data_IF_496323094004
#
_entry.id   IF_496323094004
#
_cell.length_a   1.000
_cell.length_b   1.000
_cell.length_c   1.000
_cell.angle_alpha   90.00
_cell.angle_beta   90.00
_cell.angle_gamma   90.00
#
_symmetry.space_group_name_H-M   'P 1'
#
loop_
_entity.id
_entity.type
_entity.pdbx_description
1 polymer ?
#
# COMPACT_ATOMS: atom_id res chain seq x y z
N UNK A 1 17.21 -45.20 58.89
CA UNK A 1 15.65 -44.81 58.69
C UNK A 1 15.41 -45.17 57.04
N UNK A 2 14.46 -45.53 56.84
CA UNK A 2 13.64 -45.96 55.72
C UNK A 2 12.42 -45.01 55.44
N UNK A 3 12.62 -43.90 54.55
CA UNK A 3 11.48 -43.33 53.87
C UNK A 3 10.41 -44.10 53.62
N UNK A 4 9.08 -44.32 54.36
CA UNK A 4 8.14 -45.04 54.07
C UNK A 4 7.22 -44.06 52.32
N UNK A 5 7.68 -44.96 51.74
CA UNK A 5 7.22 -44.15 50.11
C UNK A 5 5.44 -44.39 50.34
N UNK A 6 4.66 -43.41 49.89
CA UNK A 6 3.22 -43.25 49.70
C UNK A 6 2.82 -43.45 49.03
N UNK A 7 2.10 -45.03 48.78
CA UNK A 7 1.49 -45.25 47.48
C UNK A 7 0.40 -44.49 47.25
N UNK A 8 0.29 -43.48 46.33
CA UNK A 8 -1.04 -42.71 45.76
C UNK A 8 -2.19 -43.54 45.75
N UNK A 9 -3.62 -43.23 46.22
CA UNK A 9 -4.69 -44.14 46.20
C UNK A 9 -5.14 -43.98 44.46
N UNK A 10 -5.72 -45.04 44.25
CA UNK A 10 -5.62 -44.70 43.12
C UNK A 10 -7.14 -43.92 42.30
N UNK A 11 -7.74 -43.48 43.29
CA UNK A 11 -8.58 -42.38 43.85
C UNK A 11 -8.38 -41.29 43.39
N UNK A 12 -7.25 -40.63 43.93
CA UNK A 12 -6.16 -39.60 43.95
C UNK A 12 -5.78 -39.50 42.49
N UNK A 13 -4.81 -40.42 41.87
CA UNK A 13 -4.44 -40.50 40.66
C UNK A 13 -5.62 -40.25 39.75
N UNK A 14 -7.02 -40.44 39.18
CA UNK A 14 -8.23 -40.11 38.58
C UNK A 14 -8.52 -38.58 38.39
N UNK A 15 -8.55 -38.64 40.16
CA UNK A 15 -8.51 -36.33 40.12
C UNK A 15 -7.67 -36.26 39.66
N UNK A 16 -6.26 -36.54 39.82
CA UNK A 16 -5.50 -36.03 39.11
C UNK A 16 -5.38 -35.67 37.69
N UNK A 17 -5.72 -36.60 36.89
CA UNK A 17 -5.93 -37.23 35.39
C UNK A 17 -6.97 -35.87 35.15
N UNK A 18 -8.66 -36.15 35.84
CA UNK A 18 -9.45 -36.02 35.65
C UNK A 18 -9.22 -33.33 35.38
N UNK A 19 -8.74 -33.48 36.78
CA UNK A 19 -8.44 -31.92 36.76
C UNK A 19 -7.17 -31.48 35.88
N UNK A 20 -6.05 -32.07 35.62
CA UNK A 20 -5.03 -31.66 34.36
C UNK A 20 -5.62 -31.62 33.25
N UNK A 21 -6.86 -32.85 32.52
CA UNK A 21 -6.89 -32.71 31.16
C UNK A 21 -7.89 -31.50 31.09
N UNK A 22 -9.11 -31.08 32.32
CA UNK A 22 -10.00 -30.34 31.80
C UNK A 22 -8.76 -28.82 32.10
N UNK A 23 -7.92 -28.65 32.95
CA UNK A 23 -7.09 -27.69 32.88
C UNK A 23 -6.57 -27.12 31.20
N UNK A 24 -5.69 -28.35 30.79
CA UNK A 24 -5.22 -28.62 29.54
C UNK A 24 -6.53 -28.17 28.32
N UNK A 25 -7.57 -28.47 28.67
CA UNK A 25 -8.76 -28.28 27.99
C UNK A 25 -8.59 -26.66 27.95
N UNK A 26 -8.76 -26.17 28.79
CA UNK A 26 -9.28 -24.70 29.13
C UNK A 26 -8.02 -23.88 28.67
N UNK A 27 -6.76 -24.93 28.59
CA UNK A 27 -5.39 -23.71 28.03
C UNK A 27 -5.42 -23.86 26.59
N UNK A 28 -5.81 -24.68 26.32
CA UNK A 28 -5.93 -25.20 24.76
C UNK A 28 -6.65 -24.00 24.00
N UNK A 29 -8.27 -23.83 24.88
CA UNK A 29 -8.99 -22.88 24.01
C UNK A 29 -8.59 -21.39 24.00
N UNK A 30 -7.92 -21.11 25.41
CA UNK A 30 -7.13 -20.07 25.70
C UNK A 30 -6.29 -19.68 24.62
N UNK A 31 -5.46 -20.78 24.37
CA UNK A 31 -3.94 -20.56 23.21
C UNK A 31 -4.75 -20.39 21.77
N UNK A 32 -6.02 -20.99 21.67
CA UNK A 32 -6.31 -20.96 20.05
C UNK A 32 -7.12 -19.74 20.18
N UNK A 33 -7.55 -18.85 21.40
CA UNK A 33 -8.45 -17.41 21.67
C UNK A 33 -7.71 -16.82 21.18
N UNK A 34 -6.21 -16.61 21.71
CA UNK A 34 -4.90 -15.77 21.54
C UNK A 34 -4.18 -15.48 20.34
N UNK A 35 -4.28 -17.04 19.54
CA UNK A 35 -3.73 -17.19 18.69
C UNK A 35 -4.29 -15.96 17.40
N UNK A 36 -5.77 -16.84 17.66
CA UNK A 36 -6.93 -15.96 16.43
C UNK A 36 -6.77 -14.17 16.44
N UNK A 37 -6.54 -13.90 17.87
CA UNK A 37 -6.39 -12.28 17.83
C UNK A 37 -5.17 -11.76 17.70
N UNK A 38 -4.04 -12.54 17.90
CA UNK A 38 -2.66 -12.23 17.22
C UNK A 38 -2.63 -11.94 15.64
N UNK A 39 -3.02 -13.62 15.07
CA UNK A 39 -2.93 -13.36 13.96
C UNK A 39 -3.86 -12.32 13.03
N UNK A 40 -4.89 -11.83 13.77
CA UNK A 40 -5.67 -10.75 13.53
C UNK A 40 -5.19 -9.07 13.27
N UNK A 41 -4.90 -8.81 14.66
CA UNK A 41 -3.94 -7.76 14.82
C UNK A 41 -2.68 -7.66 14.16
N UNK A 42 -1.96 -9.12 13.81
CA UNK A 42 -0.81 -8.60 12.77
C UNK A 42 -1.00 -8.44 11.27
N UNK A 43 -2.12 -9.21 10.78
CA UNK A 43 -2.33 -8.72 9.56
C UNK A 43 -3.09 -7.45 9.33
N UNK A 44 -3.62 -6.68 10.18
CA UNK A 44 -3.79 -5.47 10.43
C UNK A 44 -2.76 -4.18 10.44
N UNK A 45 -1.85 -4.67 11.23
CA UNK A 45 -0.63 -3.47 11.34
C UNK A 45 -0.01 -3.85 10.28
N UNK A 46 -0.03 -5.16 9.84
CA UNK A 46 0.80 -5.19 8.07
C UNK A 46 0.55 -4.21 7.05
N UNK A 47 -1.44 -4.25 7.06
CA UNK A 47 -1.95 -3.01 6.28
C UNK A 47 -1.36 -1.69 6.36
N UNK A 48 -1.80 -1.42 7.77
CA UNK A 48 -1.36 -0.25 8.13
C UNK A 48 0.18 0.28 7.62
N UNK A 49 0.89 -0.37 8.36
CA UNK A 49 1.97 -0.20 7.61
C UNK A 49 2.32 -0.06 6.58
N UNK A 50 1.69 -0.62 5.24
CA UNK A 50 1.86 0.45 3.95
C UNK A 50 1.28 0.86 3.85
N UNK A 51 0.15 1.68 4.20
CA UNK A 51 -0.45 2.71 3.83
C UNK A 51 0.51 3.37 4.88
N UNK A 52 0.88 3.95 5.84
CA UNK A 52 1.75 4.71 6.30
C UNK A 52 2.95 5.16 5.76
N UNK A 53 3.64 4.03 5.49
CA UNK A 53 4.74 3.95 4.23
C UNK A 53 4.13 4.97 3.00
N UNK A 54 3.20 4.37 2.66
CA UNK A 54 2.70 5.30 1.17
C UNK A 54 2.15 6.76 1.69
N UNK A 55 1.89 7.13 2.95
CA UNK A 55 1.70 8.24 2.96
C UNK A 55 2.65 8.90 3.15
N UNK A 56 3.79 8.46 4.16
CA UNK A 56 5.07 9.03 4.52
C UNK A 56 5.74 9.60 2.81
N UNK A 57 5.56 8.51 1.78
CA UNK A 57 6.72 9.20 0.44
C UNK A 57 5.49 9.96 0.49
N UNK A 58 4.16 10.35 -0.02
CA UNK A 58 3.53 10.96 -1.00
C UNK A 58 3.70 12.75 -0.10
N UNK A 59 3.36 12.51 1.42
CA UNK A 59 3.65 14.01 1.77
C UNK A 59 4.76 14.54 1.85
N UNK A 60 5.74 13.71 1.96
CA UNK A 60 7.42 14.32 1.63
C UNK A 60 7.31 14.96 0.47
N UNK A 61 7.10 13.88 -0.62
CA UNK A 61 7.39 14.36 -2.38
C UNK A 61 6.38 15.60 -2.26
N UNK A 62 5.45 15.43 -1.98
CA UNK A 62 4.09 16.54 -1.84
C UNK A 62 4.48 17.83 -1.94
N UNK A 63 5.22 18.07 -0.44
CA UNK A 63 5.42 19.10 0.04
C UNK A 63 6.67 19.79 -0.48
N UNK A 64 8.04 18.78 -1.53
CA UNK A 64 8.69 19.38 -1.58
C UNK A 64 8.22 19.65 -3.20
N UNK A 65 7.18 19.16 -3.81
CA UNK A 65 6.66 19.56 -4.89
C UNK A 65 5.83 20.95 -5.33
N UNK A 66 5.55 21.00 -6.80
CA UNK A 66 5.42 22.27 -7.20
C UNK A 66 3.83 22.25 -7.09
N UNK A 67 3.45 23.33 -6.94
CA UNK A 67 1.45 23.51 -6.72
C UNK A 67 0.98 24.52 -8.45
N UNK A 68 1.70 24.48 -8.49
CA UNK A 68 1.68 24.93 -10.20
C UNK A 68 0.67 23.75 -11.44
N UNK A 69 -0.32 25.06 -11.84
CA UNK A 69 -1.18 23.80 -12.89
C UNK A 69 -0.51 23.22 -14.07
N UNK A 70 0.26 23.27 -14.35
CA UNK A 70 1.12 22.52 -15.30
C UNK A 70 2.90 22.13 -14.88
N UNK A 71 2.64 21.91 -13.75
CA UNK A 71 3.40 21.09 -12.90
C UNK A 71 3.60 19.88 -12.22
N UNK A 72 2.28 20.01 -12.47
CA UNK A 72 1.47 18.27 -11.87
C UNK A 72 0.31 17.68 -12.79
N UNK A 73 0.16 16.62 -12.62
CA UNK A 73 -0.77 15.84 -13.14
C UNK A 73 -1.45 14.56 -12.66
N UNK A 74 -2.73 14.40 -12.86
CA UNK A 74 -2.73 12.92 -12.60
C UNK A 74 -4.01 12.36 -13.63
N UNK A 75 -3.81 11.15 -13.76
CA UNK A 75 -5.31 10.36 -14.42
C UNK A 75 -5.57 9.09 -13.87
N UNK A 76 -6.22 8.26 -14.18
CA UNK A 76 -6.32 6.66 -14.18
C UNK A 76 -5.64 5.97 -14.46
N UNK A 77 -5.23 4.74 -13.84
CA UNK A 77 -4.50 3.81 -14.46
C UNK A 77 -5.22 3.01 -15.06
N UNK A 78 -4.58 2.22 -16.14
CA UNK A 78 -5.87 1.49 -17.10
C UNK A 78 -5.43 0.07 -16.56
N UNK A 79 -6.58 -0.58 -16.61
CA UNK A 79 -6.68 -2.35 -16.31
C UNK A 79 -5.51 -3.14 -16.07
N UNK A 80 -4.78 -3.53 -15.42
CA UNK A 80 -3.94 -4.57 -15.03
C UNK A 80 -4.51 -6.50 -14.78
N UNK A 81 -5.51 -6.25 -14.81
CA UNK A 81 -6.46 -7.83 -14.99
C UNK A 81 -7.48 -7.83 -15.58
N UNK A 82 -7.51 -7.04 -16.88
CA UNK A 82 -8.73 -6.74 -18.03
C UNK A 82 -9.59 -6.33 -17.31
N UNK A 83 -10.51 -5.72 -16.12
CA UNK A 83 -11.09 -4.95 -15.83
C UNK A 83 -10.79 -4.00 -14.82
N UNK A 84 -11.92 -2.80 -15.11
CA UNK A 84 -11.40 -1.87 -14.11
C UNK A 84 -10.09 -1.28 -13.78
N UNK A 85 -10.01 0.38 -13.60
CA UNK A 85 -8.47 0.92 -13.24
C UNK A 85 -7.69 0.48 -12.22
N UNK A 86 -6.85 0.14 -12.39
CA UNK A 86 -6.02 -0.18 -11.02
C UNK A 86 -5.69 0.87 -9.88
N UNK A 87 -6.21 2.03 -10.15
CA UNK A 87 -6.00 2.67 -9.23
C UNK A 87 -5.59 4.35 -10.15
N UNK A 88 -5.37 5.57 -9.50
CA UNK A 88 -5.20 6.52 -9.89
C UNK A 88 -3.33 6.70 -10.05
N UNK A 89 -2.79 7.69 -10.46
CA UNK A 89 -1.62 8.05 -11.07
C UNK A 89 -1.03 9.95 -11.09
N UNK A 90 -0.32 10.09 -9.83
CA UNK A 90 0.14 11.41 -9.87
C UNK A 90 1.18 11.58 -10.63
N UNK A 91 1.38 12.82 -11.45
CA UNK A 91 3.27 13.11 -11.70
C UNK A 91 2.72 14.34 -11.06
N UNK A 92 4.12 14.81 -10.45
CA UNK A 92 4.66 16.32 -9.79
C UNK A 92 6.16 16.31 -10.20
N UNK A 93 6.21 18.33 -10.37
CA UNK A 93 7.95 18.08 -10.60
C UNK A 93 8.16 18.54 -9.01
N UNK A 94 9.07 18.57 -8.36
CA UNK A 94 9.93 18.43 -7.35
C UNK A 94 11.27 19.38 -7.21
N UNK A 95 11.82 19.96 -5.88
CA UNK A 95 12.80 20.28 -6.07
C UNK A 95 14.23 19.58 -5.36
N UNK A 96 13.28 18.39 -4.97
CA UNK A 96 14.04 17.31 -4.23
C UNK A 96 14.82 16.62 -4.83
N UNK A 97 16.22 16.70 -4.73
CA UNK A 97 17.18 15.82 -5.41
C UNK A 97 18.23 15.45 -4.44
N UNK A 98 18.13 14.09 -3.67
CA UNK A 98 18.76 13.68 -2.48
C UNK A 98 20.19 13.77 -2.35
N UNK A 99 20.56 14.66 -3.86
CA UNK A 99 22.19 14.79 -3.71
C UNK A 99 22.43 15.68 -3.68
N UNK A 100 21.46 16.47 -3.94
CA UNK A 100 22.08 17.99 -4.29
C UNK A 100 21.07 19.62 -3.36
N UNK A 101 21.93 20.36 -2.69
CA UNK A 101 21.01 21.18 -1.42
C UNK A 101 20.33 21.56 -2.70
N UNK A 102 19.30 22.42 -2.00
CA UNK A 102 18.09 23.21 -2.49
C UNK A 102 18.76 24.59 -2.88
N UNK A 103 18.54 24.75 -4.45
CA UNK A 103 18.47 25.87 -5.17
C UNK A 103 18.12 26.66 -5.44
N UNK A 104 17.73 28.23 -5.15
CA UNK A 104 16.87 29.04 -5.83
C UNK A 104 17.01 29.57 -7.11
N UNK A 105 16.00 30.13 -7.78
CA UNK A 105 16.42 30.82 -9.24
C UNK A 105 16.58 31.92 -8.16
N UNK A 106 17.44 32.80 -10.09
CA UNK A 106 17.02 34.13 -9.59
C UNK A 106 15.92 35.32 -9.32
N UNK A 107 14.89 34.44 -9.98
CA UNK A 107 13.63 35.11 -9.37
C UNK A 107 13.20 34.48 -7.90
N UNK A 108 13.94 34.19 -7.24
CA UNK A 108 13.72 33.57 -5.86
C UNK A 108 12.75 32.22 -6.23
N UNK A 109 12.49 31.72 -7.02
CA UNK A 109 11.52 30.71 -6.74
C UNK A 109 12.83 29.36 -7.03
N UNK A 110 12.15 27.90 -5.99
CA UNK A 110 13.22 26.82 -5.85
C UNK A 110 13.43 26.27 -6.94
N UNK A 111 14.30 25.77 -7.27
CA UNK A 111 14.54 25.31 -8.77
C UNK A 111 14.13 23.90 -8.87
N UNK A 112 13.53 23.43 -9.69
CA UNK A 112 12.62 22.01 -9.68
C UNK A 112 13.72 21.25 -10.41
N UNK A 113 14.28 19.92 -10.22
CA UNK A 113 15.48 18.99 -10.45
C UNK A 113 14.69 17.67 -11.00
N UNK A 114 13.20 17.23 -10.30
CA UNK A 114 13.35 15.90 -10.65
C UNK A 114 11.22 16.06 -10.78
N UNK A 115 10.93 14.98 -11.67
CA UNK A 115 9.80 14.53 -12.10
C UNK A 115 9.05 13.15 -11.36
N UNK A 116 8.53 13.37 -10.29
CA UNK A 116 8.29 12.49 -9.19
C UNK A 116 6.61 11.61 -9.88
N UNK A 117 6.69 10.72 -10.55
CA UNK A 117 5.42 9.85 -10.90
C UNK A 117 4.95 8.30 -9.94
N UNK A 118 3.74 8.73 -9.46
CA UNK A 118 3.41 7.59 -8.40
C UNK A 118 1.74 6.72 -9.30
N UNK A 119 2.23 5.71 -9.17
CA UNK A 119 1.33 5.01 -9.93
C UNK A 119 1.19 3.51 -9.34
N UNK A 120 -0.32 3.40 -9.12
CA UNK A 120 -0.74 1.70 -8.53
C UNK A 120 -0.75 0.18 -9.94
N UNK A 121 -0.19 -0.36 -9.87
CA UNK A 121 -0.77 -1.59 -10.89
C UNK A 121 -0.45 -2.87 -9.35
N UNK A 122 -1.25 -3.43 -10.63
CA UNK A 122 -1.50 -5.21 -10.54
C UNK A 122 0.02 -5.70 -10.83
N UNK A 123 0.64 -6.50 -10.09
CA UNK A 123 2.04 -7.21 -10.74
C UNK A 123 1.73 -7.83 -12.17
N UNK A 124 2.83 -7.35 -12.60
CA UNK A 124 2.29 -9.08 -14.06
C UNK A 124 2.24 -10.51 -13.53
N UNK A 125 3.10 -11.05 -12.27
CA UNK A 125 2.92 -12.28 -12.19
C UNK A 125 1.98 -12.18 -10.69
N UNK A 126 1.07 -11.62 -10.33
CA UNK A 126 0.33 -11.72 -9.32
C UNK A 126 -0.53 -13.19 -9.18
N UNK A 127 -0.78 -14.01 -9.88
CA UNK A 127 -1.15 -15.22 -9.55
C UNK A 127 -0.12 -16.16 -9.13
N UNK A 128 1.17 -15.83 -9.73
CA UNK A 128 1.26 -16.99 -9.38
C UNK A 128 2.69 -16.40 -8.00
N UNK A 129 2.65 -15.47 -7.78
CA UNK A 129 3.20 -14.46 -6.83
C UNK A 129 2.27 -15.16 -5.30
N UNK A 130 1.22 -14.61 -5.81
CA UNK A 130 0.17 -14.84 -3.98
C UNK A 130 -0.20 -15.66 -4.18
N UNK A 131 -0.85 -16.60 -5.01
CA UNK A 131 -1.13 -18.23 -4.71
C UNK A 131 -2.75 -17.64 -5.23
N UNK A 132 -3.28 -18.09 -6.44
CA UNK A 132 -4.81 -18.01 -6.73
C UNK A 132 -5.32 -17.22 -7.97
N UNK A 133 -6.26 -16.98 -8.39
CA UNK A 133 -6.68 -16.51 -9.91
C UNK A 133 -7.36 -14.91 -9.82
N UNK A 134 -6.79 -14.07 -10.00
CA UNK A 134 -7.16 -12.92 -10.04
C UNK A 134 -7.96 -12.13 -11.64
N UNK A 135 -9.07 -12.42 -11.80
CA UNK A 135 -9.33 -11.69 -12.98
C UNK A 135 -9.64 -10.78 -13.33
N UNK A 136 -9.74 -9.92 -12.67
CA UNK A 136 -10.16 -8.21 -12.26
C UNK A 136 -11.51 -8.57 -11.93
N UNK A 137 -11.57 -7.64 -11.33
CA UNK A 137 -13.62 -7.24 -10.54
C UNK A 137 -13.29 -6.01 -10.43
N UNK A 138 -14.31 -5.14 -11.08
CA UNK A 138 -14.54 -3.62 -11.05
C UNK A 138 -15.75 -3.72 -10.18
N UNK A 139 -15.63 -2.22 -9.36
CA UNK A 139 -16.59 -1.57 -8.23
C UNK A 139 -17.63 -0.92 -9.32
N UNK A 140 -18.77 -0.38 -8.40
CA UNK A 140 -19.66 0.44 -9.31
C UNK A 140 -18.71 1.45 -9.77
N UNK A 141 -17.48 2.07 -9.20
CA UNK A 141 -16.84 3.36 -9.42
C UNK A 141 -16.07 3.32 -10.53
N UNK A 142 -15.65 2.02 -11.66
CA UNK A 142 -14.89 1.18 -12.66
C UNK A 142 -13.30 0.77 -12.20
N UNK A 143 -13.51 0.90 -10.62
CA UNK A 143 -11.81 0.68 -10.05
C UNK A 143 -11.81 -1.02 -10.00
N UNK A 144 -10.70 -1.62 -9.83
CA UNK A 144 -10.55 -2.76 -10.19
C UNK A 144 -10.63 -2.71 -8.61
N UNK A 145 -11.28 -3.83 -7.88
CA UNK A 145 -11.58 -4.16 -6.17
C UNK A 145 -11.53 -5.54 -5.55
N UNK A 146 -11.14 -6.40 -6.13
CA UNK A 146 -10.67 -8.02 -6.39
C UNK A 146 -9.88 -7.92 -5.92
N UNK A 147 -8.23 -7.76 -5.93
CA UNK A 147 -6.67 -7.56 -6.10
C UNK A 147 -6.44 -6.84 -5.29
N UNK A 148 -6.08 -7.51 -3.81
CA UNK A 148 -5.50 -6.48 -2.69
C UNK A 148 -4.37 -6.48 -2.77
N UNK A 149 -3.31 -6.86 -3.91
CA UNK A 149 -1.96 -6.99 -3.58
C UNK A 149 -1.52 -6.10 -5.07
N UNK A 150 -1.81 -4.93 -5.44
CA UNK A 150 -1.69 -3.93 -5.48
C UNK A 150 0.15 -2.95 -5.30
N UNK A 151 1.00 -2.88 -6.20
CA UNK A 151 1.94 -1.98 -5.95
C UNK A 151 2.15 -0.59 -6.35
N UNK A 152 2.02 0.45 -5.53
CA UNK A 152 2.10 1.50 -5.29
C UNK A 152 3.46 2.22 -5.89
N UNK A 153 3.90 2.48 -7.27
CA UNK A 153 5.22 2.38 -8.01
C UNK A 153 5.45 4.15 -6.99
N UNK A 154 6.83 4.22 -7.24
CA UNK A 154 7.53 5.53 -7.12
C UNK A 154 8.42 5.56 -8.54
N UNK A 155 7.98 6.37 -9.26
CA UNK A 155 9.66 7.12 -9.97
C UNK A 155 10.25 8.11 -10.17
N UNK A 156 11.18 8.02 -10.54
CA UNK A 156 12.01 9.35 -10.66
C UNK A 156 12.57 9.74 -11.59
N UNK A 157 12.39 10.47 -12.35
CA UNK A 157 12.88 11.45 -13.87
C UNK A 157 13.36 12.21 -13.84
N UNK A 158 14.43 12.88 -14.28
CA UNK A 158 14.98 13.91 -14.44
C UNK A 158 14.07 14.97 -14.87
N UNK A 159 13.78 16.21 -14.24
CA UNK A 159 12.98 17.35 -14.30
C UNK A 159 13.04 17.72 -16.38
N UNK A 160 11.51 17.84 -16.58
CA UNK A 160 11.62 17.73 -18.49
C UNK A 160 12.28 19.48 -18.44
N UNK A 161 13.27 19.27 -19.49
CA UNK A 161 13.68 20.76 -19.94
C UNK A 161 12.28 21.94 -20.57
N UNK A 162 12.85 23.08 -20.34
CA UNK A 162 11.63 24.16 -20.72
C UNK A 162 11.86 23.56 -21.77
N UNK A 163 10.41 24.38 -23.09
CA UNK A 163 10.38 24.19 -24.29
C UNK A 163 9.41 25.22 -24.86
N UNK A 164 9.68 25.74 -26.03
CA UNK A 164 8.52 26.84 -26.11
C UNK A 164 7.56 26.72 -26.57
N UNK A 165 6.87 27.38 -26.12
CA UNK A 165 6.42 28.56 -26.00
C UNK A 165 6.57 28.79 -24.52
N UNK A 166 7.01 27.64 -23.56
CA UNK A 166 6.80 27.88 -21.85
C UNK A 166 8.02 27.48 -21.38
N UNK A 167 8.40 29.43 -20.99
CA UNK A 167 9.75 28.92 -20.36
C UNK A 167 9.88 28.44 -19.02
N UNK A 168 8.80 27.76 -18.73
CA UNK A 168 8.98 27.05 -17.51
C UNK A 168 8.88 25.10 -17.50
N UNK A 169 9.48 24.79 -16.78
CA UNK A 169 9.18 23.40 -16.68
C UNK A 169 8.00 22.64 -16.55
N UNK A 170 7.81 21.54 -17.54
CA UNK A 170 6.31 21.04 -17.24
C UNK A 170 6.14 20.07 -17.42
N UNK A 171 5.02 19.15 -17.06
CA UNK A 171 5.09 17.77 -16.93
C UNK A 171 4.33 17.17 -18.26
N UNK A 172 5.48 16.55 -19.25
CA UNK A 172 5.09 16.02 -20.57
C UNK A 172 4.03 15.49 -20.51
N UNK A 173 2.98 16.00 -21.83
CA UNK A 173 1.98 15.79 -22.27
C UNK A 173 1.62 14.21 -22.66
N UNK A 174 2.93 13.26 -22.89
CA UNK A 174 3.19 12.11 -23.07
C UNK A 174 3.01 11.30 -22.17
N UNK A 175 3.48 12.19 -20.83
CA UNK A 175 4.02 11.29 -19.38
C UNK A 175 3.24 9.85 -19.32
N UNK A 176 1.74 10.14 -19.12
CA UNK A 176 1.09 8.91 -19.23
C UNK A 176 1.01 7.76 -19.82
N UNK A 177 2.04 7.69 -21.09
CA UNK A 177 2.53 6.84 -22.10
C UNK A 177 3.95 6.32 -21.42
N UNK A 178 4.99 7.59 -21.47
CA UNK A 178 6.01 6.84 -20.98
C UNK A 178 6.30 6.44 -19.87
N UNK A 179 5.52 7.38 -18.40
CA UNK A 179 5.81 6.86 -17.25
C UNK A 179 5.07 5.94 -16.57
N UNK A 180 4.07 5.79 -16.78
CA UNK A 180 2.94 4.35 -16.60
C UNK A 180 3.39 3.26 -17.34
N UNK A 181 4.66 2.73 -16.66
CA UNK A 181 4.99 1.35 -17.04
C UNK A 181 4.68 0.26 -15.55
N UNK A 182 3.95 -0.86 -16.25
CA UNK A 182 3.56 -2.02 -15.18
C UNK A 182 4.90 -2.52 -14.85
N UNK A 183 5.53 -2.70 -13.48
CA UNK A 183 6.62 -3.44 -12.92
C UNK A 183 6.46 -4.79 -13.41
N UNK A 184 7.72 -5.76 -13.85
CA UNK A 184 7.24 -6.90 -13.50
C UNK A 184 8.26 -7.93 -12.75
N UNK A 185 8.87 -6.91 -11.54
CA UNK A 185 9.62 -7.17 -10.26
C UNK A 185 9.42 -6.12 -8.89
N UNK A 186 9.52 -6.35 -7.94
CA UNK A 186 9.94 -5.61 -6.84
C UNK A 186 10.94 -4.76 -6.58
N UNK A 187 12.01 -5.43 -7.64
CA UNK A 187 13.86 -4.92 -7.77
C UNK A 187 13.56 -3.07 -7.65
N UNK A 188 14.31 -2.75 -6.72
CA UNK A 188 14.25 -1.01 -6.92
C UNK A 188 15.30 -0.76 -8.01
N UNK A 189 15.43 0.38 -8.55
CA UNK A 189 16.66 0.74 -9.26
C UNK A 189 16.61 2.17 -8.96
N UNK A 190 17.51 2.36 -9.69
CA UNK A 190 17.45 4.08 -9.46
C UNK A 190 16.87 5.20 -9.42
N UNK A 191 15.40 4.55 -10.45
CA UNK A 191 14.76 5.27 -10.66
C UNK A 191 13.21 4.92 -9.95
N UNK A 192 13.19 3.84 -10.27
CA UNK A 192 11.80 3.14 -9.82
C UNK A 192 11.74 2.07 -8.42
N UNK A 193 10.84 2.72 -7.73
CA UNK A 193 11.07 1.88 -6.34
C UNK A 193 9.59 1.24 -6.14
N UNK A 194 9.04 0.46 -5.51
CA UNK A 194 8.08 -0.24 -5.14
C UNK A 194 8.13 0.48 -3.62
N UNK A 195 6.95 1.76 -3.15
CA UNK A 195 6.53 2.36 -2.24
C UNK A 195 6.13 1.39 -0.99
N UNK A 196 4.41 0.76 -1.45
CA UNK A 196 3.79 0.42 -0.81
C UNK A 196 2.73 -1.04 -1.90
N UNK A 197 2.71 -2.03 -0.83
CA UNK A 197 1.46 -3.24 -1.57
C UNK A 197 0.05 -2.44 -0.39
N UNK A 198 -0.65 -1.60 -1.89
CA UNK A 198 -1.86 -1.43 -1.55
C UNK A 198 -2.83 -2.04 -2.68
N UNK A 199 -4.87 -1.92 -1.86
CA UNK A 199 -5.86 -2.34 -2.78
C UNK A 199 -6.24 -1.30 -3.75
N UNK A 200 -6.21 0.17 -3.45
CA UNK A 200 -6.52 1.25 -4.22
C UNK A 200 -5.67 2.60 -3.42
N UNK A 201 -5.35 3.60 -4.74
CA UNK A 201 -4.98 4.51 -4.18
C UNK A 201 -6.08 5.59 -5.31
N UNK A 202 -6.57 6.27 -4.96
CA UNK A 202 -7.41 7.30 -4.91
C UNK A 202 -6.90 8.89 -4.83
N UNK A 203 -7.11 9.95 -5.87
CA UNK A 203 -7.00 11.23 -5.57
C UNK A 203 -8.50 11.83 -5.47
N UNK A 204 -8.90 12.41 -4.56
CA UNK A 204 -10.14 13.02 -3.95
C UNK A 204 -9.84 14.15 -4.66
N UNK A 205 -8.70 15.06 -4.28
CA UNK A 205 -8.97 16.10 -5.45
C UNK A 205 -7.62 16.40 -5.05
N UNK A 206 -7.50 17.61 -6.06
CA UNK A 206 -6.44 18.10 -6.99
C UNK A 206 -5.87 19.88 -6.45
N UNK A 207 -5.04 20.06 -6.97
CA UNK A 207 -4.52 21.41 -6.97
C UNK A 207 -3.94 21.77 -5.53
N UNK A 208 -3.95 23.27 -4.62
CA UNK A 208 -3.09 23.92 -3.55
C UNK A 208 -2.82 22.49 -2.42
N UNK A 209 -3.98 21.81 -2.62
CA UNK A 209 -4.12 20.73 -0.93
C UNK A 209 -4.60 19.49 -1.87
N UNK A 210 -3.22 18.96 -2.36
CA UNK A 210 -3.90 17.15 -2.74
C UNK A 210 -4.40 16.69 -1.50
N UNK A 211 -5.98 15.60 -1.83
CA UNK A 211 -6.90 15.18 -1.08
C UNK A 211 -6.41 13.32 -1.38
N UNK A 212 -5.99 12.14 -0.35
CA UNK A 212 -6.29 11.16 -1.12
C UNK A 212 -6.63 10.14 -0.32
N UNK A 213 -7.31 8.77 -1.14
CA UNK A 213 -7.78 7.74 -0.45
C UNK A 213 -6.93 6.67 -0.56
N UNK A 214 -6.33 6.51 0.55
CA UNK A 214 -5.54 5.02 0.45
C UNK A 214 -6.27 3.70 0.97
N UNK A 215 -6.30 2.32 0.41
CA UNK A 215 -6.83 1.42 1.09
C UNK A 215 -5.99 0.26 0.78
N UNK A 216 -5.65 -1.09 2.16
CA UNK A 216 -5.19 -2.01 2.27
C UNK A 216 -6.18 -2.87 2.60
N UNK A 217 -5.47 -4.09 2.35
CA UNK A 217 -6.56 -5.45 2.70
C UNK A 217 -5.37 -5.93 3.71
N UNK A 218 -6.53 -6.34 4.77
CA UNK A 218 -5.37 -7.27 6.01
C UNK A 218 -5.67 -8.67 5.12
N UNK A 219 -5.15 -9.32 4.31
CA UNK A 219 -4.89 -10.18 3.43
C UNK A 219 -4.64 -11.25 4.01
N UNK A 220 -4.18 -11.48 5.28
CA UNK A 220 -3.77 -12.55 6.18
C UNK A 220 -4.96 -13.27 6.87
N UNK A 221 -5.91 -12.02 7.13
CA UNK A 221 -7.72 -12.27 7.85
C UNK A 221 -8.17 -12.52 6.44
N UNK A 222 -8.20 -11.77 5.31
CA UNK A 222 -9.46 -12.12 4.44
C UNK A 222 -9.05 -13.20 3.83
N UNK A 223 -7.87 -13.88 3.03
CA UNK A 223 -7.71 -14.90 2.61
C UNK A 223 -8.43 -16.04 2.93
N UNK A 224 -8.70 -16.28 4.59
CA UNK A 224 -9.51 -17.58 5.56
C UNK A 224 -10.85 -17.25 5.34
N UNK A 225 -11.52 -16.34 5.42
CA UNK A 225 -12.47 -16.08 5.44
C UNK A 225 -13.64 -15.89 3.78
N UNK A 226 -12.87 -15.13 3.11
CA UNK A 226 -13.43 -14.83 1.88
C UNK A 226 -12.06 -15.48 0.37
N UNK A 227 -12.88 -16.21 -0.22
CA UNK A 227 -11.94 -16.43 -1.75
C UNK A 227 -11.63 -14.87 -2.65
N UNK A 228 -10.21 -14.56 -2.27
CA UNK A 228 -9.75 -13.57 -2.66
C UNK A 228 -9.45 -13.22 -4.12
N UNK A 229 -10.02 -12.16 -4.81
CA UNK A 229 -9.88 -12.57 -6.47
C UNK A 229 -11.10 -12.70 -7.06
N UNK A 230 -12.16 -13.66 -6.35
CA UNK A 230 -13.49 -14.16 -6.38
C UNK A 230 -14.51 -12.61 -5.99
N UNK A 231 -14.01 -12.29 -5.32
CA UNK A 231 -15.08 -11.33 -4.33
C UNK A 231 -14.58 -9.88 -4.22
N UNK A 232 -15.44 -8.76 -4.35
CA UNK A 232 -15.25 -7.38 -4.00
C UNK A 232 -14.75 -7.37 -3.12
N UNK A 233 -13.84 -6.85 -2.80
CA UNK A 233 -12.83 -6.07 -1.32
C UNK A 233 -13.42 -4.98 -0.85
N UNK A 234 -13.67 -3.89 -1.71
CA UNK A 234 -13.97 -2.62 -1.43
C UNK A 234 -14.83 -1.72 -0.26
N UNK A 235 -15.93 -2.65 0.67
CA UNK A 235 -16.26 -2.43 1.50
C UNK A 235 -16.34 -3.59 2.28
N UNK A 236 -15.50 -4.58 2.32
CA UNK A 236 -15.28 -5.96 2.97
C UNK A 236 -14.57 -5.16 4.73
N UNK A 237 -14.66 -5.79 5.53
CA UNK A 237 -14.32 -5.60 6.80
C UNK A 237 -12.85 -6.06 7.01
N UNK A 238 -12.01 -6.40 6.26
CA UNK A 238 -10.57 -6.42 5.63
C UNK A 238 -9.78 -5.58 5.38
N UNK A 239 -11.06 -4.51 5.02
CA UNK A 239 -10.25 -3.07 4.33
C UNK A 239 -9.93 -2.00 5.70
N UNK A 240 -8.83 -1.28 5.63
CA UNK A 240 -8.54 -0.35 5.85
C UNK A 240 -8.49 0.97 4.70
N UNK A 241 -8.87 1.94 5.16
CA UNK A 241 -8.62 3.03 4.85
C UNK A 241 -8.14 4.29 5.56
N UNK A 242 -7.44 4.74 4.92
CA UNK A 242 -7.30 6.40 5.00
C UNK A 242 -7.08 7.02 4.16
N UNK A 243 -7.70 8.98 4.71
CA UNK A 243 -7.84 9.59 3.92
C UNK A 243 -6.62 10.69 4.28
N UNK A 244 -6.12 11.75 3.86
CA UNK A 244 -5.35 12.31 4.05
C UNK A 244 -4.98 13.39 3.16
N UNK A 245 -4.44 14.92 3.62
CA UNK A 245 -4.48 16.05 2.69
C UNK A 245 -2.71 16.39 2.89
N UNK A 246 -2.55 16.99 1.81
CA UNK A 246 -1.32 17.66 1.72
C UNK A 246 -1.03 18.60 0.44
N UNK A 247 -0.80 20.09 1.36
CA UNK A 247 -0.41 20.94 0.57
C UNK A 247 0.55 20.63 0.07
N UNK A 248 0.71 21.80 -1.12
CA UNK A 248 2.24 21.85 -1.63
C UNK A 248 2.38 22.90 -1.76
N UNK A 249 4.06 23.40 -0.90
CA UNK A 249 4.73 24.56 -0.94
C UNK A 249 5.55 25.23 -1.91
N UNK A 250 5.36 25.37 -3.42
CA UNK A 250 5.92 25.87 -3.93
C UNK A 250 5.17 25.94 -5.04
#
# INVERSE_FOLDING_TARGET
MSRRLRAFSLLEVLFAISFFSMFSMVLFFALQNTSKVWQRTSARDAALRQIVRARSFLSRDLQNGSGRPNQSASTRVGPSLGAGWDGDALTILSCEDNATPWSISTTGASVLTRELTYSLFVPTNVNARYGGTFPGLSDGAGYEDGCPYKWLIRRIDPVPAPAPPNPEAAVPSNWTTILLSRPSSMTSTATTQVVATLHSFRILSAGPQWEFELRACAVDEARRKISLGSSLLGNSPYMLVQRFSVAVHN
#
